data_IF_636558588934
#
_entry.id   IF_636558588934
#
_cell.length_a   1.000
_cell.length_b   1.000
_cell.length_c   1.000
_cell.angle_alpha   90.00
_cell.angle_beta   90.00
_cell.angle_gamma   90.00
#
_symmetry.space_group_name_H-M   'P 1'
#
loop_
_entity.id
_entity.type
_entity.pdbx_description
1 polymer ?
#
# COMPACT_ATOMS: atom_id res chain seq x y z
N UNK A 1 -0.09 -14.81 12.28
CA UNK A 1 -1.70 -15.34 11.94
C UNK A 1 -1.67 -13.85 11.43
N UNK A 2 -2.73 -13.59 10.27
CA UNK A 2 -2.88 -12.50 9.85
C UNK A 2 -4.46 -11.75 10.21
N UNK A 3 -4.45 -12.03 10.91
CA UNK A 3 -5.88 -11.92 12.33
C UNK A 3 -6.61 -9.99 12.64
N UNK A 4 -5.65 -9.60 13.03
CA UNK A 4 -5.40 -7.88 13.18
C UNK A 4 -5.50 -7.67 12.08
N UNK A 5 -6.02 -6.92 11.68
CA UNK A 5 -5.60 -6.30 10.02
C UNK A 5 -5.57 -4.45 10.11
N UNK A 6 -6.12 -4.32 11.24
CA UNK A 6 -5.88 -2.33 11.66
C UNK A 6 -5.72 -1.95 12.73
N UNK A 7 -5.54 -1.26 13.27
CA UNK A 7 -5.62 -0.91 15.10
C UNK A 7 -5.65 0.58 14.63
N UNK A 8 -6.66 1.33 15.67
CA UNK A 8 -6.24 3.17 15.69
C UNK A 8 -6.33 3.46 17.21
N UNK A 9 -4.82 4.08 17.48
CA UNK A 9 -4.94 4.55 19.07
C UNK A 9 -5.63 6.32 19.05
N UNK A 10 -6.29 6.20 20.22
CA UNK A 10 -6.76 7.32 20.73
C UNK A 10 -5.66 7.98 21.08
N UNK A 11 -5.85 9.54 21.59
CA UNK A 11 -5.11 10.68 22.06
C UNK A 11 -5.38 10.16 24.00
N UNK A 12 -6.03 9.27 24.57
CA UNK A 12 -6.20 8.85 25.80
C UNK A 12 -5.80 7.32 25.68
N UNK A 13 -5.19 7.00 24.75
CA UNK A 13 -4.25 5.76 24.91
C UNK A 13 -5.04 4.58 25.11
N UNK A 14 -6.43 5.08 24.57
CA UNK A 14 -7.35 3.12 24.05
C UNK A 14 -7.03 2.93 23.13
N UNK A 15 -6.85 1.67 22.19
CA UNK A 15 -7.03 1.16 20.62
C UNK A 15 -7.50 0.28 20.61
N UNK A 16 -8.45 0.48 19.86
CA UNK A 16 -9.32 -0.44 18.98
C UNK A 16 -8.18 -0.95 17.46
N UNK A 17 -8.74 -2.04 17.68
CA UNK A 17 -8.55 -3.31 16.52
C UNK A 17 -9.40 -4.02 15.76
N UNK A 18 -9.46 -3.99 14.27
CA UNK A 18 -10.22 -4.55 13.54
C UNK A 18 -9.33 -6.08 13.29
N UNK A 19 -10.48 -6.80 13.96
CA UNK A 19 -9.42 -8.66 13.69
C UNK A 19 -10.84 -9.09 12.80
N UNK A 20 -10.51 -9.89 11.95
CA UNK A 20 -11.24 -10.94 11.30
C UNK A 20 -10.32 -11.84 10.23
N UNK A 21 -10.85 -13.26 9.96
CA UNK A 21 -10.04 -13.74 9.10
C UNK A 21 -9.84 -13.56 7.86
N UNK A 22 -8.77 -13.30 6.98
CA UNK A 22 -8.41 -12.57 6.11
C UNK A 22 -9.28 -12.95 4.75
N UNK A 23 -10.10 -12.18 4.82
CA UNK A 23 -11.63 -12.11 3.38
C UNK A 23 -11.74 -10.41 2.88
N UNK A 24 -11.24 -10.31 1.49
CA UNK A 24 -11.89 -9.40 1.35
C UNK A 24 -13.48 -8.73 1.04
N UNK A 25 -14.27 -9.65 1.00
CA UNK A 25 -15.24 -9.58 0.68
C UNK A 25 -15.61 -8.31 2.15
N UNK A 26 -14.88 -8.83 3.38
CA UNK A 26 -15.69 -7.60 4.61
C UNK A 26 -15.27 -6.33 4.48
N UNK A 27 -13.93 -5.54 3.84
CA UNK A 27 -14.22 -4.63 3.80
C UNK A 27 -14.53 -3.95 2.22
N UNK A 28 -14.49 -4.82 1.02
CA UNK A 28 -15.50 -4.26 0.19
C UNK A 28 -17.32 -3.94 0.31
N UNK A 29 -17.53 -5.13 1.53
CA UNK A 29 -18.91 -5.01 1.77
C UNK A 29 -19.54 -3.44 2.47
N UNK A 30 -18.30 -3.17 3.54
CA UNK A 30 -18.60 -2.05 4.20
C UNK A 30 -18.30 -0.34 2.80
N UNK A 31 -17.47 -0.63 2.71
CA UNK A 31 -17.36 0.02 1.55
C UNK A 31 -18.65 0.91 0.61
N UNK A 32 -19.32 -1.03 0.01
CA UNK A 32 -20.80 -0.75 -0.75
C UNK A 32 -21.33 -0.10 0.16
N UNK A 33 -21.84 -0.57 1.66
CA UNK A 33 -22.88 -0.15 2.72
C UNK A 33 -22.84 0.94 3.78
N UNK A 34 -21.43 1.62 3.47
CA UNK A 34 -21.18 2.86 4.62
C UNK A 34 -22.44 3.28 5.01
N UNK A 35 -22.77 3.84 6.17
CA UNK A 35 -22.02 3.38 7.55
C UNK A 35 -22.72 2.10 7.73
N UNK A 36 -23.85 1.51 7.19
CA UNK A 36 -24.15 0.16 7.95
C UNK A 36 -23.17 -1.03 7.24
N UNK A 37 -23.54 -1.94 8.11
CA UNK A 37 -23.08 -3.35 8.34
C UNK A 37 -23.67 -4.41 7.23
N UNK A 38 -22.93 -5.26 5.96
CA UNK A 38 -23.33 -6.52 5.44
C UNK A 38 -23.86 -7.49 6.59
N UNK A 39 -24.75 -8.10 7.20
CA UNK A 39 -25.07 -9.35 7.77
C UNK A 39 -23.84 -10.56 6.86
N UNK A 40 -23.36 -10.93 7.68
CA UNK A 40 -22.44 -12.70 6.99
C UNK A 40 -21.83 -12.40 5.69
N UNK A 41 -21.36 -11.14 5.69
CA UNK A 41 -20.49 -10.64 4.72
C UNK A 41 -18.93 -11.55 4.46
N UNK A 42 -18.64 -11.49 5.65
CA UNK A 42 -17.74 -12.89 6.09
C UNK A 42 -17.10 -13.81 7.16
N UNK A 43 -16.61 -14.87 7.55
CA UNK A 43 -16.59 -15.71 8.18
C UNK A 43 -16.05 -14.86 9.59
N UNK A 44 -16.51 -15.05 10.80
CA UNK A 44 -16.23 -14.04 11.52
C UNK A 44 -15.09 -14.62 12.44
N UNK A 45 -14.51 -14.48 13.53
CA UNK A 45 -13.40 -15.50 14.90
C UNK A 45 -14.13 -16.64 15.06
N UNK A 46 -13.50 -17.81 15.63
CA UNK A 46 -13.89 -18.38 16.33
C UNK A 46 -13.81 -17.90 18.14
N UNK A 47 -14.41 -17.50 18.41
CA UNK A 47 -14.23 -17.73 20.21
C UNK A 47 -14.77 -18.39 21.00
N UNK A 48 -15.26 -19.67 20.46
CA UNK A 48 -15.74 -20.88 21.52
C UNK A 48 -14.35 -21.43 21.74
N UNK A 49 -12.93 -21.12 21.56
CA UNK A 49 -11.77 -21.63 21.80
C UNK A 49 -10.71 -20.19 22.24
N UNK A 50 -10.09 -21.37 23.31
CA UNK A 50 -8.65 -20.19 23.80
C UNK A 50 -8.08 -19.93 22.24
N UNK A 51 -7.89 -18.22 22.07
CA UNK A 51 -6.85 -17.82 20.62
C UNK A 51 -5.16 -16.67 21.62
N UNK A 52 -4.51 -17.10 20.95
CA UNK A 52 -3.62 -16.11 21.27
C UNK A 52 -2.83 -15.66 20.10
N UNK A 53 -2.69 -13.80 19.99
CA UNK A 53 -1.89 -13.24 18.71
C UNK A 53 -0.68 -12.91 19.80
N UNK A 54 0.32 -12.96 19.08
CA UNK A 54 1.49 -12.07 19.11
C UNK A 54 2.23 -10.66 18.10
N UNK A 55 2.22 -9.83 19.40
CA UNK A 55 2.51 -7.99 18.41
C UNK A 55 3.64 -7.60 19.05
N UNK A 56 4.77 -7.70 17.80
CA UNK A 56 6.24 -7.04 17.81
C UNK A 56 6.17 -6.06 17.48
N UNK A 57 7.29 -5.08 18.06
CA UNK A 57 8.07 -3.79 17.66
C UNK A 57 8.06 -3.95 16.30
N UNK A 58 7.36 -2.97 15.60
CA UNK A 58 7.79 -2.75 13.69
C UNK A 58 9.52 -1.86 13.58
N UNK A 59 9.65 -3.57 12.79
CA UNK A 59 11.27 -2.83 12.45
C UNK A 59 10.88 -2.16 11.63
N UNK A 60 11.65 -0.81 11.55
CA UNK A 60 11.37 -0.07 10.39
C UNK A 60 12.60 -0.22 9.34
N UNK A 61 13.88 -0.06 10.36
CA UNK A 61 14.93 0.20 9.68
C UNK A 61 15.12 -1.33 8.49
N UNK A 62 14.44 -2.78 8.66
CA UNK A 62 14.78 -3.81 7.86
C UNK A 62 13.31 -3.58 6.73
N UNK A 63 12.24 -3.02 7.28
CA UNK A 63 11.02 -3.03 6.67
C UNK A 63 10.32 -1.66 6.07
N UNK A 64 10.98 -0.96 5.11
CA UNK A 64 10.40 0.42 5.61
C UNK A 64 9.27 0.44 4.48
N UNK A 65 8.26 -0.13 4.13
CA UNK A 65 6.95 -0.41 3.61
C UNK A 65 6.11 0.36 4.64
N UNK A 66 5.67 0.39 5.32
CA UNK A 66 5.20 1.27 6.83
C UNK A 66 4.76 2.55 6.08
N UNK A 67 6.44 2.82 6.38
CA UNK A 67 6.50 4.79 6.55
C UNK A 67 6.60 5.32 5.20
N UNK A 68 7.08 4.44 4.35
CA UNK A 68 6.78 4.56 2.59
C UNK A 68 5.33 4.79 2.46
N UNK A 69 4.21 4.13 2.96
CA UNK A 69 2.75 4.07 2.96
C UNK A 69 2.45 5.45 3.46
N UNK A 70 2.88 5.54 5.03
CA UNK A 70 2.64 7.03 5.55
C UNK A 70 3.10 8.29 4.56
N UNK A 71 4.48 8.04 4.17
CA UNK A 71 4.70 9.12 3.28
C UNK A 71 3.91 9.79 2.16
N UNK A 72 3.48 9.02 1.66
CA UNK A 72 2.45 8.54 0.45
C UNK A 72 0.98 8.86 0.97
N UNK A 73 0.47 8.54 1.88
CA UNK A 73 -0.60 9.32 2.51
C UNK A 73 -0.64 10.46 2.78
N UNK A 74 0.38 11.20 2.95
CA UNK A 74 0.85 12.41 3.72
C UNK A 74 0.79 13.35 2.33
N UNK A 75 1.54 13.01 1.33
CA UNK A 75 1.76 13.67 0.14
C UNK A 75 0.42 13.71 -0.64
N UNK A 76 -0.62 12.74 -0.31
CA UNK A 76 -1.86 12.55 -0.87
C UNK A 76 -1.82 13.18 -2.34
N UNK A 77 -2.67 13.25 -2.98
CA UNK A 77 -2.75 13.35 -4.10
C UNK A 77 -2.63 11.61 -5.44
N UNK A 78 -1.68 12.13 -6.11
CA UNK A 78 -1.04 10.91 -7.22
C UNK A 78 -0.75 9.89 -6.30
N UNK A 79 0.03 10.53 -5.23
CA UNK A 79 1.27 9.40 -4.43
C UNK A 79 0.56 8.13 -4.29
N UNK A 80 -0.50 8.02 -3.72
CA UNK A 80 -1.00 6.76 -3.07
C UNK A 80 -1.19 5.69 -4.36
N UNK A 81 -1.44 6.21 -5.28
CA UNK A 81 -1.33 5.44 -6.68
C UNK A 81 -0.81 5.18 -7.14
N UNK A 82 0.78 6.11 -7.01
CA UNK A 82 2.14 5.54 -7.56
C UNK A 82 2.60 4.69 -6.84
N UNK A 83 2.50 4.65 -5.49
CA UNK A 83 3.24 3.82 -4.41
C UNK A 83 2.18 2.61 -5.14
N UNK A 84 0.83 2.23 -4.66
CA UNK A 84 0.32 1.26 -5.33
C UNK A 84 0.85 0.44 -6.12
N UNK A 85 0.95 1.18 -7.57
CA UNK A 85 1.08 1.01 -9.00
C UNK A 85 2.84 -0.08 -8.81
N UNK A 86 3.59 0.97 -8.52
CA UNK A 86 4.87 0.35 -8.21
C UNK A 86 5.29 -0.82 -7.29
N UNK A 87 4.54 -1.28 -5.83
CA UNK A 87 4.16 -2.23 -5.13
C UNK A 87 3.74 -3.19 -6.11
N UNK A 88 2.41 -3.43 -6.74
CA UNK A 88 2.58 -4.71 -7.58
C UNK A 88 3.51 -4.82 -8.77
N UNK A 89 3.63 -3.59 -9.56
CA UNK A 89 4.83 -4.25 -10.50
C UNK A 89 6.06 -5.13 -9.61
N UNK A 90 6.65 -4.47 -8.83
CA UNK A 90 8.02 -4.83 -7.51
C UNK A 90 7.19 -6.25 -7.23
N UNK A 91 6.19 -6.54 -6.30
CA UNK A 91 5.99 -7.77 -6.37
C UNK A 91 5.35 -8.98 -7.13
N UNK A 92 4.86 -8.93 -8.26
CA UNK A 92 5.14 -9.43 -9.79
C UNK A 92 6.42 -10.12 -9.95
N UNK A 93 7.46 -8.92 -10.15
CA UNK A 93 8.86 -8.99 -10.42
C UNK A 93 9.63 -10.13 -9.06
N UNK A 94 9.27 -10.01 -8.22
CA UNK A 94 9.73 -10.87 -6.75
C UNK A 94 8.86 -12.29 -7.00
N UNK A 95 7.97 -12.39 -7.31
CA UNK A 95 7.06 -13.55 -7.78
C UNK A 95 7.73 -14.61 -8.97
N UNK A 96 8.50 -13.45 -10.01
CA UNK A 96 9.09 -14.33 -10.99
C UNK A 96 10.49 -14.63 -10.62
N UNK A 97 10.88 -14.52 -9.31
CA UNK A 97 12.28 -14.54 -9.29
C UNK A 97 13.05 -13.16 -9.95
N UNK A 98 12.89 -12.08 -10.23
CA UNK A 98 13.59 -11.33 -11.11
C UNK A 98 13.97 -10.49 -9.83
N UNK A 99 13.45 -9.52 -9.02
CA UNK A 99 14.36 -8.99 -7.90
C UNK A 99 14.65 -10.15 -6.32
N UNK A 100 14.81 -9.54 -5.64
CA UNK A 100 15.17 -9.85 -3.67
C UNK A 100 13.85 -9.13 -3.13
N UNK A 101 13.42 -9.80 -1.90
CA UNK A 101 12.35 -9.22 -1.41
C UNK A 101 12.93 -8.08 -0.47
N UNK A 102 13.84 -7.41 -0.57
CA UNK A 102 13.95 -6.15 0.32
C UNK A 102 14.01 -4.97 -1.31
N UNK A 103 14.06 -5.32 -2.02
CA UNK A 103 14.33 -4.52 -3.68
C UNK A 103 12.41 -3.92 -3.54
N UNK A 104 11.54 -4.35 -3.53
CA UNK A 104 10.38 -4.17 -3.61
C UNK A 104 10.25 -2.58 -2.55
N UNK A 105 10.58 -2.54 -1.21
CA UNK A 105 10.61 -2.05 -0.78
C UNK A 105 11.26 -0.11 -1.36
N UNK A 106 12.70 -1.06 -2.10
CA UNK A 106 13.53 0.10 -2.09
C UNK A 106 13.03 0.51 -3.76
N UNK A 107 12.74 -0.20 -4.53
CA UNK A 107 12.28 -0.05 -5.99
C UNK A 107 11.12 1.64 -5.84
N UNK A 108 10.09 0.84 -4.82
CA UNK A 108 9.16 1.69 -4.46
C UNK A 108 9.61 3.20 -3.97
N UNK A 109 10.57 3.03 -3.04
CA UNK A 109 10.91 4.43 -2.48
C UNK A 109 11.69 5.46 -3.88
N UNK A 110 12.53 4.95 -4.69
CA UNK A 110 12.58 5.17 -5.40
C UNK A 110 11.62 6.18 -6.62
N UNK A 111 10.98 5.14 -6.83
CA UNK A 111 9.52 5.20 -7.93
C UNK A 111 8.44 6.62 -7.23
N UNK A 112 8.55 6.56 -5.87
CA UNK A 112 7.64 7.50 -4.92
C UNK A 112 8.48 9.02 -5.17
N UNK A 113 9.95 9.00 -4.68
CA UNK A 113 10.42 9.96 -4.65
C UNK A 113 10.95 10.89 -5.92
N UNK A 114 11.19 9.70 -7.10
CA UNK A 114 10.98 10.53 -8.36
C UNK A 114 9.58 11.48 -8.85
N UNK A 115 8.62 10.87 -8.47
CA UNK A 115 7.13 11.13 -8.50
C UNK A 115 6.85 12.39 -7.86
N UNK A 116 7.45 11.93 -6.52
CA UNK A 116 6.85 13.45 -5.32
C UNK A 116 8.24 14.55 -5.98
N UNK A 117 9.36 14.36 -6.17
CA UNK A 117 10.62 15.92 -6.35
C UNK A 117 10.97 15.77 -7.65
N UNK A 118 10.36 15.11 -8.73
CA UNK A 118 10.69 15.32 -9.83
C UNK A 118 9.72 16.68 -10.75
N UNK A 119 10.19 17.46 -11.84
CA UNK A 119 9.50 17.81 -12.81
C UNK A 119 8.63 16.82 -13.81
N UNK A 120 8.86 15.69 -13.91
CA UNK A 120 7.90 14.85 -14.71
C UNK A 120 8.46 14.69 -16.18
N UNK A 121 9.16 15.96 -16.77
CA UNK A 121 9.87 15.76 -17.98
C UNK A 121 8.74 15.78 -18.87
N UNK A 122 7.50 16.19 -19.09
CA UNK A 122 6.41 16.12 -19.59
C UNK A 122 6.37 14.79 -20.05
N UNK A 123 6.62 13.94 -19.24
CA UNK A 123 6.08 12.88 -19.20
C UNK A 123 4.57 12.53 -18.39
N UNK A 124 3.63 12.21 -18.89
CA UNK A 124 2.04 11.97 -18.61
C UNK A 124 2.08 10.73 -17.20
N UNK A 125 1.44 11.61 -16.05
CA UNK A 125 1.99 10.51 -14.85
C UNK A 125 2.93 11.12 -14.33
N UNK A 126 4.24 10.90 -14.52
CA UNK A 126 5.82 11.23 -13.60
C UNK A 126 5.46 12.28 -12.78
N UNK A 127 4.99 13.19 -12.96
CA UNK A 127 5.29 14.41 -11.67
C UNK A 127 3.78 14.10 -11.16
N UNK A 128 4.07 14.48 -9.82
CA UNK A 128 3.25 14.48 -8.46
C UNK A 128 2.02 15.72 -9.11
N UNK A 129 0.93 15.49 -8.43
CA UNK A 129 -0.21 15.85 -8.72
C UNK A 129 -1.28 16.04 -7.66
N UNK A 130 -1.69 17.30 -6.82
CA UNK A 130 -2.05 17.34 -5.64
C UNK A 130 -3.22 17.67 -5.65
N UNK A 131 -4.06 17.23 -4.24
CA UNK A 131 -5.27 17.33 -4.18
C UNK A 131 -6.25 18.22 -5.21
N UNK A 132 -6.17 19.45 -5.07
CA UNK A 132 -6.33 20.23 -5.49
C UNK A 132 -6.78 20.46 -7.26
N UNK A 133 -6.07 19.74 -7.67
CA UNK A 133 -5.86 19.45 -9.50
C UNK A 133 -6.13 17.87 -9.72
N UNK A 134 -6.49 16.77 -8.59
CA UNK A 134 -6.58 15.67 -8.71
C UNK A 134 -7.92 15.57 -9.67
N UNK A 135 -7.56 14.67 -10.58
CA UNK A 135 -8.99 14.03 -11.24
C UNK A 135 -8.49 12.36 -11.81
N UNK A 136 -9.74 11.63 -12.26
CA UNK A 136 -9.51 10.31 -12.77
C UNK A 136 -8.42 9.86 -13.44
N UNK A 137 -8.19 10.58 -14.88
CA UNK A 137 -7.61 10.61 -15.65
C UNK A 137 -5.47 10.99 -15.01
N UNK A 138 -6.11 11.81 -14.34
CA UNK A 138 -3.99 12.59 -13.24
C UNK A 138 -4.25 11.24 -12.69
N UNK A 139 -4.75 10.59 -11.86
CA UNK A 139 -5.02 9.55 -10.88
C UNK A 139 -4.57 7.92 -11.99
N UNK A 140 -5.02 7.68 -12.94
CA UNK A 140 -4.58 6.48 -14.16
C UNK A 140 -3.75 6.68 -14.64
N UNK A 141 -3.15 7.96 -15.04
CA UNK A 141 -1.78 8.66 -15.99
C UNK A 141 -0.66 8.06 -14.82
N UNK A 142 -0.72 8.45 -13.49
CA UNK A 142 0.10 8.63 -12.14
C UNK A 142 0.34 7.01 -12.23
N UNK A 143 -0.84 6.16 -12.33
CA UNK A 143 -0.62 4.72 -12.11
C UNK A 143 0.00 4.01 -12.93
N UNK A 144 -0.20 4.68 -14.06
CA UNK A 144 0.31 3.89 -15.61
C UNK A 144 1.35 4.17 -15.52
N UNK A 145 2.38 5.11 -15.26
CA UNK A 145 3.74 5.23 -14.83
C UNK A 145 4.28 5.12 -14.04
N UNK A 146 3.74 4.81 -12.62
CA UNK A 146 4.16 4.17 -11.68
C UNK A 146 4.50 2.60 -12.16
N UNK A 147 3.86 1.94 -12.57
CA UNK A 147 3.43 0.79 -12.57
C UNK A 147 4.93 0.18 -14.15
N UNK A 148 5.67 1.50 -15.31
CA UNK A 148 6.65 0.96 -16.06
C UNK A 148 7.93 1.68 -15.43
N UNK A 149 7.33 2.83 -14.79
CA UNK A 149 9.07 3.08 -13.60
C UNK A 149 9.40 1.72 -12.78
N UNK A 150 8.97 1.06 -12.34
CA UNK A 150 9.29 -0.04 -11.15
C UNK A 150 9.74 -0.97 -11.81
N UNK A 151 8.71 -1.51 -13.59
CA UNK A 151 9.19 -2.42 -14.37
C UNK A 151 10.70 -2.36 -15.08
N UNK A 152 11.06 -0.69 -15.61
CA UNK A 152 12.26 -0.82 -15.62
C UNK A 152 13.38 -0.54 -14.44
N UNK A 153 12.80 -0.12 -13.37
CA UNK A 153 13.91 -0.47 -12.21
C UNK A 153 13.97 -1.84 -12.19
N UNK A 154 13.36 -2.39 -11.94
CA UNK A 154 13.44 -3.95 -11.61
C UNK A 154 13.85 -4.63 -12.71
N UNK A 155 14.26 -4.51 -14.10
CA UNK A 155 14.68 -4.75 -15.39
C UNK A 155 16.21 -4.39 -15.02
N UNK A 156 16.63 -3.57 -14.20
CA UNK A 156 18.13 -2.78 -14.14
C UNK A 156 18.60 -3.51 -12.92
N UNK A 157 18.34 -4.00 -12.18
CA UNK A 157 18.86 -4.81 -11.10
C UNK A 157 19.02 -6.26 -11.17
N UNK A 158 19.61 -6.54 -12.37
CA UNK A 158 20.10 -7.82 -12.52
C UNK A 158 21.36 -7.87 -13.01
N UNK A 159 21.88 -6.13 -13.83
CA UNK A 159 23.24 -6.03 -14.43
C UNK A 159 24.67 -5.75 -13.39
N UNK A 160 24.11 -6.01 -11.77
CA UNK A 160 25.60 -6.32 -10.75
C UNK A 160 25.75 -7.25 -10.40
#
# INVERSE_FOLDING_TARGET
QSVVHSMVEFWDGATIAQASPPDMRLPIALGLSWPDRIPDAAAGCDWSTATQWTFEPLDNETFGAVELARCSGKASGTAPAVFNAANESCVDAFCEGRIGFLDITDTIAAVLDEHLSGDGNGVPGARHIGDEALSLDAVLAADSWGRRRAAELCARGRGQ
#
